data_IF_144686587647
#
_entry.id   IF_144686587647
#
_cell.length_a   1.000
_cell.length_b   1.000
_cell.length_c   1.000
_cell.angle_alpha   90.00
_cell.angle_beta   90.00
_cell.angle_gamma   90.00
#
_symmetry.space_group_name_H-M   'P 1'
#
loop_
_entity.id
_entity.type
_entity.pdbx_description
1 polymer ?
#
# COMPACT_ATOMS: atom_id res chain seq x y z
N UNK A 1 12.74 2.28 -8.07
CA UNK A 1 11.36 2.59 -7.50
C UNK A 1 10.14 3.00 -8.18
N UNK A 2 8.94 2.49 -8.57
CA UNK A 2 8.19 3.79 -8.82
C UNK A 2 7.28 4.62 -7.44
N UNK A 3 7.57 6.02 -7.58
CA UNK A 3 7.39 6.89 -6.07
C UNK A 3 5.89 6.90 -6.15
N UNK A 4 5.40 6.35 -4.76
CA UNK A 4 3.72 6.13 -3.92
C UNK A 4 4.15 7.64 -3.47
N UNK A 5 3.12 8.51 -4.75
CA UNK A 5 2.67 9.92 -4.44
C UNK A 5 0.97 10.30 -3.96
N UNK A 6 0.96 8.74 -3.83
CA UNK A 6 -0.60 8.69 -3.82
C UNK A 6 -1.00 8.80 -2.31
N UNK A 7 -2.18 9.94 -2.23
CA UNK A 7 -2.82 9.60 -1.09
C UNK A 7 -4.90 9.75 -1.17
N UNK A 8 -4.89 8.53 -1.31
CA UNK A 8 -5.48 7.54 -1.19
C UNK A 8 -6.39 6.89 -0.16
N UNK A 9 -7.47 5.99 0.10
CA UNK A 9 -7.99 5.26 0.94
C UNK A 9 -9.16 4.37 0.23
N UNK A 10 -9.24 3.20 0.08
CA UNK A 10 -10.60 2.34 -0.17
C UNK A 10 -10.92 2.09 0.61
N UNK A 11 -12.15 1.48 1.08
CA UNK A 11 -12.72 0.95 2.29
C UNK A 11 -13.89 0.33 1.42
N UNK A 12 -13.67 -1.21 2.21
CA UNK A 12 -14.97 -2.24 2.22
C UNK A 12 -15.58 -1.70 0.64
N UNK A 13 -14.89 -1.19 -0.60
CA UNK A 13 -15.23 -1.18 -1.72
C UNK A 13 -16.06 0.19 -1.81
N UNK A 14 -16.59 0.07 -1.45
CA UNK A 14 -18.07 1.10 -1.13
C UNK A 14 -17.43 2.56 -1.08
N UNK A 15 -16.48 2.96 -0.76
CA UNK A 15 -16.33 4.98 -0.50
C UNK A 15 -14.34 4.38 -0.57
N UNK A 16 -14.41 5.61 -1.07
CA UNK A 16 -12.69 5.93 -0.98
C UNK A 16 -12.53 7.47 -1.15
N UNK A 17 -11.76 7.52 -0.21
CA UNK A 17 -10.75 8.99 -0.22
C UNK A 17 -9.99 9.57 -0.96
N UNK A 18 -9.77 10.41 -1.92
CA UNK A 18 -9.01 10.94 -2.55
C UNK A 18 -8.54 12.60 -2.26
N UNK A 19 -7.12 12.94 -2.26
CA UNK A 19 -6.76 14.14 -1.75
C UNK A 19 -5.38 14.23 -1.84
N UNK A 20 -4.53 15.47 -0.92
CA UNK A 20 -3.39 15.90 -0.61
C UNK A 20 -2.76 15.69 0.37
N UNK A 21 -3.95 15.20 1.42
CA UNK A 21 -3.09 14.90 2.99
C UNK A 21 -2.56 13.22 3.13
N UNK A 22 -1.13 13.36 3.22
CA UNK A 22 -0.44 12.41 4.00
C UNK A 22 -1.25 11.59 4.86
N UNK A 23 -0.54 10.80 5.43
CA UNK A 23 -0.90 9.48 6.82
C UNK A 23 0.30 9.86 7.71
N UNK A 24 0.11 11.60 8.02
CA UNK A 24 1.43 11.63 8.74
C UNK A 24 0.45 13.30 9.64
N UNK A 25 1.32 13.94 10.34
CA UNK A 25 1.05 15.28 11.76
C UNK A 25 0.66 16.07 10.77
N UNK A 26 1.83 16.89 9.63
CA UNK A 26 2.11 17.68 9.06
C UNK A 26 0.74 17.65 8.00
N UNK A 27 -0.01 17.12 7.49
CA UNK A 27 -1.13 16.70 7.05
C UNK A 27 -2.53 16.61 7.33
N UNK A 28 -2.32 16.31 8.49
CA UNK A 28 -3.57 15.81 9.13
C UNK A 28 -3.55 16.55 11.01
N UNK A 29 -3.03 17.50 11.38
CA UNK A 29 -2.80 18.37 12.23
C UNK A 29 -3.94 19.41 12.36
N UNK A 30 -4.15 19.73 10.84
CA UNK A 30 -5.17 21.13 10.05
C UNK A 30 -4.71 22.43 10.59
N UNK A 31 -3.70 22.22 10.87
CA UNK A 31 -3.07 23.91 11.40
C UNK A 31 -1.65 23.69 11.11
N UNK A 32 -1.08 22.95 10.54
CA UNK A 32 0.21 23.00 9.97
C UNK A 32 0.35 22.97 8.33
N UNK A 33 0.27 22.21 7.18
CA UNK A 33 -0.20 21.64 5.85
C UNK A 33 -1.73 22.11 5.79
N UNK A 34 -2.01 22.67 4.77
CA UNK A 34 -3.27 23.32 3.95
C UNK A 34 -3.56 21.67 3.07
N UNK A 35 -4.41 20.99 3.33
CA UNK A 35 -4.63 19.90 2.40
C UNK A 35 -6.59 19.86 2.10
N UNK A 36 -6.44 19.34 1.17
CA UNK A 36 -7.94 18.79 0.65
C UNK A 36 -8.05 17.56 0.09
N UNK A 37 -9.47 17.26 0.61
CA UNK A 37 -9.59 15.51 0.23
C UNK A 37 -11.01 15.87 0.05
N UNK A 38 -11.50 14.77 -1.21
CA UNK A 38 -12.90 14.17 -1.26
C UNK A 38 -13.29 12.80 -0.59
N UNK A 39 -13.87 12.26 0.14
CA UNK A 39 -14.29 11.18 0.26
C UNK A 39 -15.88 10.60 -0.25
N UNK A 40 -16.24 9.72 -1.19
CA UNK A 40 -17.32 9.59 -1.97
C UNK A 40 -17.66 7.95 -1.80
N UNK A 41 -18.92 7.76 -1.88
CA UNK A 41 -19.78 6.33 -2.41
C UNK A 41 -20.19 6.52 -3.23
N UNK A 42 -21.49 5.66 -3.59
CA UNK A 42 -21.81 5.44 -4.68
C UNK A 42 -23.32 4.76 -4.05
N UNK A 43 -24.67 5.65 -3.81
CA UNK A 43 -25.53 5.05 -2.83
C UNK A 43 -26.28 3.60 -3.07
N UNK A 44 -26.02 3.57 -4.40
CA UNK A 44 -26.76 2.07 -4.77
C UNK A 44 -25.90 0.77 -4.94
N UNK A 45 -24.40 1.06 -4.74
CA UNK A 45 -23.43 0.17 -4.64
C UNK A 45 -22.62 0.28 -3.33
N UNK A 46 -23.65 -0.06 -2.44
CA UNK A 46 -23.20 -0.43 -0.80
C UNK A 46 -23.72 -1.55 -0.10
N UNK A 47 -23.00 -2.54 0.52
CA UNK A 47 -23.21 -3.82 1.05
C UNK A 47 -24.15 -4.09 1.71
N UNK A 48 -24.49 -3.09 2.43
CA UNK A 48 -25.82 -3.10 3.65
C UNK A 48 -27.06 -3.01 2.45
N UNK A 49 -27.28 -2.60 1.28
CA UNK A 49 -28.53 -2.65 0.03
C UNK A 49 -28.77 -4.19 -0.45
N UNK A 50 -27.36 -4.78 -0.47
CA UNK A 50 -27.42 -5.60 -2.02
C UNK A 50 -27.73 -7.19 -0.96
N UNK A 51 -26.87 -7.46 0.28
CA UNK A 51 -26.48 -8.58 1.01
C UNK A 51 -25.46 -9.08 0.16
N UNK A 52 -24.51 -8.39 -1.10
CA UNK A 52 -23.64 -9.08 -1.68
C UNK A 52 -22.36 -7.47 -1.70
N UNK A 53 -21.40 -7.99 -2.00
CA UNK A 53 -20.45 -6.99 -2.51
C UNK A 53 -20.49 -5.90 -3.44
N UNK A 54 -20.01 -4.64 -3.13
CA UNK A 54 -20.81 -3.44 -3.75
C UNK A 54 -19.79 -3.42 -4.79
N UNK A 55 -20.14 -3.96 -6.28
CA UNK A 55 -19.64 -4.26 -7.67
C UNK A 55 -19.70 -2.97 -7.94
N UNK A 56 -19.43 -1.62 -7.12
CA UNK A 56 -19.28 0.08 -8.20
C UNK A 56 -18.16 0.44 -9.08
N UNK A 57 -17.69 1.75 -8.94
CA UNK A 57 -16.90 2.21 -9.39
C UNK A 57 -16.04 2.09 -8.55
N UNK A 58 -15.81 2.49 -7.49
CA UNK A 58 -15.04 2.37 -6.32
C UNK A 58 -14.21 0.55 -6.56
N UNK A 59 -15.13 -0.35 -6.47
CA UNK A 59 -14.33 -1.48 -6.60
C UNK A 59 -13.50 -1.56 -7.96
N UNK A 60 -14.39 -0.93 -9.09
CA UNK A 60 -13.50 -1.48 -10.26
C UNK A 60 -12.26 -0.38 -10.54
N UNK A 61 -12.27 0.45 -9.68
CA UNK A 61 -10.58 1.43 -9.45
C UNK A 61 -9.69 0.61 -8.89
N UNK A 62 -10.44 -0.20 -7.55
CA UNK A 62 -9.52 -0.78 -6.78
C UNK A 62 -9.14 -2.03 -7.46
N UNK A 63 -9.76 -2.76 -8.04
CA UNK A 63 -9.59 -3.78 -9.04
C UNK A 63 -8.65 -3.30 -9.95
N UNK A 64 -8.59 -2.27 -10.89
CA UNK A 64 -7.22 -1.63 -11.88
C UNK A 64 -6.40 -1.33 -11.05
N UNK A 65 -6.20 -0.27 -10.02
CA UNK A 65 -5.06 -0.62 -9.28
C UNK A 65 -4.02 -1.55 -9.27
N UNK A 66 -4.82 -2.73 -8.76
CA UNK A 66 -4.70 -3.71 -8.39
C UNK A 66 -3.86 -5.02 -9.92
N UNK A 67 -4.69 -4.82 -10.91
CA UNK A 67 -3.83 -5.07 -12.09
C UNK A 67 -2.84 -4.39 -12.47
N UNK A 68 -2.55 -2.92 -12.41
CA UNK A 68 -1.53 -2.01 -12.25
C UNK A 68 -0.40 -2.27 -11.68
N UNK A 69 -0.68 -2.95 -10.14
CA UNK A 69 0.92 -3.58 -9.05
C UNK A 69 1.12 -4.45 -9.61
N UNK A 70 -0.03 -5.63 -9.64
CA UNK A 70 0.39 -7.16 -9.25
C UNK A 70 0.77 -7.90 -11.51
N UNK A 71 0.21 -6.95 -12.15
CA UNK A 71 0.31 -7.13 -13.76
C UNK A 71 -0.81 -8.23 -14.29
N UNK A 72 -1.66 -8.59 -12.97
CA UNK A 72 -2.77 -9.42 -13.60
C UNK A 72 -3.69 -9.02 -12.73
N UNK A 73 -4.82 -9.85 -12.95
CA UNK A 73 -6.14 -10.58 -12.00
C UNK A 73 -6.30 -11.87 -11.60
N UNK A 74 -6.57 -12.42 -10.74
CA UNK A 74 -7.24 -13.37 -9.66
C UNK A 74 -8.55 -13.58 -9.27
N UNK A 75 -8.95 -14.49 -9.29
CA UNK A 75 -10.63 -14.71 -8.54
C UNK A 75 -10.50 -14.04 -6.94
N UNK A 76 -9.56 -14.37 -6.18
CA UNK A 76 -9.25 -14.10 -4.86
C UNK A 76 -8.94 -12.73 -4.74
N UNK A 77 -8.86 -11.66 -5.66
CA UNK A 77 -8.77 -10.20 -5.80
C UNK A 77 -9.99 -9.58 -5.50
N UNK A 78 -11.02 -10.51 -6.17
CA UNK A 78 -12.54 -9.78 -5.64
C UNK A 78 -12.95 -9.81 -4.50
N UNK A 79 -12.66 -10.65 -3.29
CA UNK A 79 -12.42 -10.78 -2.18
C UNK A 79 -11.43 -10.59 -0.86
N UNK A 80 -10.81 -9.29 -0.62
CA UNK A 80 -9.83 -8.60 -0.31
C UNK A 80 -9.78 -8.94 0.86
N UNK A 81 -10.77 -9.56 1.88
CA UNK A 81 -11.12 -9.98 3.19
C UNK A 81 -10.27 -10.89 3.39
N UNK A 82 -10.39 -11.67 2.46
CA UNK A 82 -10.58 -13.14 2.71
C UNK A 82 -8.70 -13.43 2.76
N UNK A 83 -8.59 -14.96 3.80
CA UNK A 83 -7.28 -15.22 3.72
C UNK A 83 -6.24 -15.39 2.68
N UNK A 84 -7.00 -16.37 1.93
CA UNK A 84 -6.17 -16.55 0.37
C UNK A 84 -6.10 -15.24 -0.29
N UNK A 85 -6.86 -14.13 -0.33
CA UNK A 85 -6.45 -12.41 -1.51
C UNK A 85 -5.21 -12.59 -0.62
N UNK A 86 -4.93 -12.22 1.08
CA UNK A 86 -4.42 -11.57 1.58
C UNK A 86 -3.06 -12.73 1.45
N UNK A 87 -2.88 -13.42 1.52
CA UNK A 87 -2.11 -14.36 1.53
C UNK A 87 -1.47 -14.81 0.07
N UNK A 88 -1.55 -14.51 -1.07
CA UNK A 88 -1.80 -14.44 -2.10
C UNK A 88 -1.33 -13.26 -2.75
N UNK A 89 -1.59 -11.95 -2.36
CA UNK A 89 -1.01 -10.54 -2.67
C UNK A 89 0.41 -10.69 -2.19
N UNK A 90 0.50 -11.06 -0.84
CA UNK A 90 1.63 -11.22 -0.11
C UNK A 90 2.77 -12.12 -0.80
N UNK A 91 2.38 -13.09 -1.29
CA UNK A 91 3.41 -14.24 -1.91
C UNK A 91 3.91 -13.13 -3.14
N UNK A 92 2.86 -12.81 -3.86
CA UNK A 92 3.40 -11.95 -4.72
C UNK A 92 4.18 -10.59 -4.55
N UNK A 93 3.92 -10.01 -3.77
CA UNK A 93 5.01 -9.48 -3.37
C UNK A 93 6.20 -9.82 -2.93
N UNK A 94 6.51 -11.06 -2.19
CA UNK A 94 7.59 -11.40 -2.16
C UNK A 94 8.33 -11.81 -3.23
N UNK A 95 7.80 -12.16 -4.40
CA UNK A 95 8.42 -13.42 -5.61
C UNK A 95 9.04 -12.21 -6.07
N UNK A 96 7.74 -10.67 -6.44
CA UNK A 96 8.61 -9.64 -7.00
C UNK A 96 9.62 -8.94 -6.25
N UNK A 97 10.19 -8.86 -4.80
CA UNK A 97 10.92 -8.24 -4.26
C UNK A 97 12.63 -9.26 -4.59
N UNK A 98 12.39 -10.65 -4.61
CA UNK A 98 13.11 -11.27 -4.30
C UNK A 98 13.75 -11.07 -6.25
N UNK A 99 13.01 -10.60 -6.96
CA UNK A 99 13.23 -10.38 -8.15
C UNK A 99 13.69 -8.84 -8.60
N UNK A 100 13.62 -8.30 -7.85
CA UNK A 100 13.83 -6.62 -7.40
C UNK A 100 15.08 -6.30 -7.11
N UNK A 101 15.71 -7.37 -6.35
CA UNK A 101 16.97 -7.43 -5.45
C UNK A 101 17.89 -8.55 -6.05
N UNK A 102 17.20 -9.11 -7.22
CA UNK A 102 18.43 -10.35 -7.94
C UNK A 102 19.67 -9.72 -8.81
N UNK A 103 20.60 -10.15 -8.35
CA UNK A 103 21.65 -9.30 -8.79
C UNK A 103 21.39 -9.44 -10.76
N UNK A 104 20.77 -10.71 -11.83
CA UNK A 104 20.47 -10.61 -12.96
C UNK A 104 19.78 -9.78 -13.40
N UNK A 105 19.15 -8.54 -13.88
CA UNK A 105 17.94 -7.96 -14.09
C UNK A 105 17.23 -8.80 -15.03
N UNK A 106 15.34 -8.69 -14.66
CA UNK A 106 14.86 -9.32 -15.76
C UNK A 106 13.30 -8.21 -15.44
N UNK A 107 13.03 -8.44 -16.91
CA UNK A 107 11.84 -8.05 -16.52
C UNK A 107 10.68 -8.40 -15.49
N UNK A 108 10.22 -6.86 -14.96
CA UNK A 108 9.02 -7.49 -13.59
C UNK A 108 7.98 -7.22 -14.29
N UNK A 109 7.18 -8.25 -14.22
CA UNK A 109 5.59 -7.82 -14.51
C UNK A 109 4.80 -7.14 -13.43
N UNK A 110 5.01 -6.91 -12.45
CA UNK A 110 4.11 -6.88 -11.27
C UNK A 110 5.50 -5.36 -10.87
N UNK A 111 4.70 -4.53 -9.69
CA UNK A 111 5.24 -3.16 -9.38
C UNK A 111 5.00 -3.33 -7.99
N UNK A 112 3.94 -4.20 -7.62
CA UNK A 112 4.09 -4.40 -6.19
C UNK A 112 5.07 -5.02 -5.32
N UNK A 113 6.09 -4.85 -4.83
CA UNK A 113 6.33 -5.16 -3.52
C UNK A 113 6.24 -5.40 -1.96
N UNK A 114 6.57 -6.25 -1.09
CA UNK A 114 6.60 -6.52 0.02
C UNK A 114 7.53 -5.53 0.34
N UNK A 115 7.39 -4.93 1.41
CA UNK A 115 7.68 -3.61 2.16
C UNK A 115 9.21 -4.31 2.68
N UNK A 116 10.17 -4.18 2.76
CA UNK A 116 12.14 -4.73 3.19
C UNK A 116 11.71 -5.39 4.82
N UNK A 117 10.80 -5.83 5.12
CA UNK A 117 11.11 -5.56 6.90
C UNK A 117 10.11 -6.67 7.25
N UNK A 118 10.30 -7.06 8.87
CA UNK A 118 9.78 -8.29 9.03
C UNK A 118 9.29 -7.88 10.48
N UNK A 119 8.13 -8.08 10.80
CA UNK A 119 7.73 -8.29 12.19
C UNK A 119 7.39 -9.60 12.70
N UNK A 120 8.38 -9.57 14.33
CA UNK A 120 8.31 -10.76 15.16
C UNK A 120 6.74 -11.11 16.22
N UNK A 121 7.27 -12.12 16.82
CA UNK A 121 5.65 -12.42 17.48
C UNK A 121 5.35 -11.40 18.98
N UNK A 122 6.06 -10.31 19.39
CA UNK A 122 6.63 -9.11 19.53
C UNK A 122 5.82 -8.24 19.00
N UNK A 123 5.77 -7.81 17.80
CA UNK A 123 5.39 -6.68 17.00
C UNK A 123 6.80 -5.56 16.82
N UNK A 124 7.72 -6.63 17.71
CA UNK A 124 9.22 -5.33 16.83
C UNK A 124 9.56 -6.11 15.44
N UNK A 125 9.63 -4.81 14.34
CA UNK A 125 9.77 -4.23 13.44
C UNK A 125 11.54 -4.17 13.37
N UNK A 126 12.11 -5.46 12.27
CA UNK A 126 13.23 -5.51 12.24
C UNK A 126 13.20 -5.87 10.36
N UNK A 127 14.41 -5.55 9.59
CA UNK A 127 14.98 -5.51 8.32
C UNK A 127 14.95 -6.81 8.18
N UNK A 128 14.49 -7.24 7.25
CA UNK A 128 15.06 -8.42 6.61
C UNK A 128 16.19 -9.14 6.42
N UNK A 129 16.71 -10.07 6.61
CA UNK A 129 17.96 -11.15 6.38
C UNK A 129 18.51 -10.22 5.27
N UNK A 130 19.81 -10.14 5.04
CA UNK A 130 20.76 -8.95 4.19
C UNK A 130 20.04 -8.01 3.40
N UNK A 131 18.73 -7.39 4.27
CA UNK A 131 18.21 -5.95 3.88
C UNK A 131 18.53 -5.25 4.58
N UNK A 132 19.54 -4.63 4.91
CA UNK A 132 19.93 -3.56 5.92
C UNK A 132 19.53 -2.42 5.56
N UNK A 133 19.69 -2.28 4.15
CA UNK A 133 19.41 -0.75 3.67
C UNK A 133 18.80 -1.42 2.18
N UNK A 134 18.65 0.24 1.60
CA UNK A 134 17.87 0.11 0.08
C UNK A 134 18.79 -0.64 -0.51
N UNK A 135 18.14 -1.67 -1.82
CA UNK A 135 19.36 -1.47 -2.82
C UNK A 135 19.69 -0.61 -3.73
N UNK A 136 21.03 -0.39 -4.25
CA UNK A 136 21.53 0.28 -4.64
C UNK A 136 21.67 1.55 -3.90
N UNK A 137 21.12 2.53 -3.48
CA UNK A 137 21.18 3.78 -2.94
C UNK A 137 21.47 3.64 -1.57
N UNK A 138 21.22 2.79 -0.82
CA UNK A 138 21.71 2.95 0.20
C UNK A 138 20.86 3.38 1.43
N UNK A 139 20.99 3.59 2.36
CA UNK A 139 20.35 4.11 3.54
C UNK A 139 19.22 3.06 4.68
N UNK A 140 20.03 3.05 5.38
CA UNK A 140 18.95 2.17 6.35
C UNK A 140 17.68 1.95 6.03
N UNK A 141 17.07 0.49 5.88
CA UNK A 141 15.52 0.51 5.58
C UNK A 141 14.46 0.66 6.99
N UNK A 142 15.24 0.44 8.01
CA UNK A 142 14.46 0.80 9.32
C UNK A 142 14.55 2.36 9.91
N UNK A 143 15.21 3.00 9.12
CA UNK A 143 15.41 4.87 9.18
C UNK A 143 16.82 4.56 9.86
N UNK A 144 17.42 5.94 10.80
CA UNK A 144 18.24 6.24 11.53
C UNK A 144 17.41 7.34 12.58
N UNK A 145 17.34 7.13 14.12
CA UNK A 145 16.92 8.11 14.60
C UNK A 145 18.36 9.45 14.51
N UNK A 146 17.96 10.47 13.57
CA UNK A 146 18.45 11.55 14.02
C UNK A 146 17.63 12.49 14.54
N UNK A 147 18.53 13.47 15.21
CA UNK A 147 18.48 14.41 16.81
C UNK A 147 17.76 15.88 15.19
N UNK A 148 16.76 15.86 14.73
CA UNK A 148 16.06 16.46 14.25
C UNK A 148 14.83 16.90 14.94
N UNK A 149 14.46 17.96 14.70
CA UNK A 149 13.30 18.86 15.57
C UNK A 149 12.06 17.98 15.70
N UNK A 150 11.50 17.10 16.42
CA UNK A 150 10.04 16.57 15.95
C UNK A 150 8.70 17.24 15.11
N UNK A 151 9.18 18.67 15.18
CA UNK A 151 8.25 19.13 14.30
C UNK A 151 7.93 19.48 12.94
N UNK A 152 9.90 18.71 12.32
CA UNK A 152 10.12 18.46 10.84
C UNK A 152 9.68 17.80 10.33
N UNK A 153 9.72 16.33 11.35
CA UNK A 153 9.92 15.41 10.99
C UNK A 153 8.52 14.16 10.86
N UNK A 154 7.70 14.98 11.50
CA UNK A 154 6.32 13.95 12.46
C UNK A 154 5.39 14.84 11.52
#
# INVERSE_FOLDING_TARGET
MIYIHSKGMIVDDEYIIVGSANINQRSMEGTRDTEIAMGAYQPHHTGSRKHTSPLGQVYGYRMSLWAEHIGHLEECFKRPESLECVRRVRSLGELNWKQYVADEVTEMKGHLLKYPVQVDRMGKVKALPDCETFPDVGGKILGSFVAIQENLTI
#
